data_IF_440139128509
#
_entry.id   IF_440139128509
#
_cell.length_a   1.000
_cell.length_b   1.000
_cell.length_c   1.000
_cell.angle_alpha   90.00
_cell.angle_beta   90.00
_cell.angle_gamma   90.00
#
_symmetry.space_group_name_H-M   'P 1'
#
loop_
_entity.id
_entity.type
_entity.pdbx_description
1 polymer ?
#
# COMPACT_ATOMS: atom_id res chain seq x y z
N UNK A 1 -45.83 42.13 33.36
CA UNK A 1 -44.77 41.08 34.10
C UNK A 1 -44.73 39.64 33.51
N UNK A 2 -44.18 38.96 32.70
CA UNK A 2 -44.08 37.79 32.83
C UNK A 2 -43.82 36.85 34.02
N UNK A 3 -44.56 35.94 34.27
CA UNK A 3 -44.75 35.21 35.20
C UNK A 3 -43.50 34.18 35.51
N UNK A 4 -42.83 33.90 36.57
CA UNK A 4 -41.77 32.37 36.68
C UNK A 4 -41.85 31.67 35.57
N UNK A 5 -43.20 31.51 35.63
CA UNK A 5 -43.70 30.03 34.86
C UNK A 5 -43.81 30.25 33.84
N UNK A 6 -43.70 31.19 32.71
CA UNK A 6 -43.15 31.35 31.78
C UNK A 6 -41.90 31.26 31.10
N UNK A 7 -41.11 31.93 31.60
CA UNK A 7 -39.78 31.87 31.38
C UNK A 7 -39.38 30.00 31.46
N UNK A 8 -39.65 29.29 32.65
CA UNK A 8 -39.36 27.58 32.76
C UNK A 8 -39.54 27.40 31.48
N UNK A 9 -40.89 27.67 30.86
CA UNK A 9 -41.35 26.83 29.38
C UNK A 9 -40.89 27.09 28.42
N UNK A 10 -39.85 27.99 28.38
CA UNK A 10 -39.05 28.69 27.26
C UNK A 10 -37.91 27.88 26.60
N UNK A 11 -37.31 28.41 28.64
CA UNK A 11 -35.62 27.35 28.45
C UNK A 11 -35.79 25.84 28.26
N UNK A 12 -36.73 25.02 29.06
CA UNK A 12 -36.98 23.49 29.09
C UNK A 12 -36.71 22.75 27.03
N UNK A 13 -37.43 23.29 26.54
CA UNK A 13 -37.67 23.15 25.00
C UNK A 13 -36.21 23.19 24.34
N UNK A 14 -35.58 24.41 24.83
CA UNK A 14 -34.44 25.09 23.99
C UNK A 14 -32.82 24.22 24.68
N UNK A 15 -33.66 24.09 25.53
CA UNK A 15 -31.79 23.00 26.46
C UNK A 15 -32.50 22.13 25.93
N UNK A 16 -33.40 21.00 25.37
CA UNK A 16 -33.21 20.01 24.81
C UNK A 16 -33.15 20.14 23.20
N UNK A 17 -33.72 20.54 22.57
CA UNK A 17 -32.84 21.32 20.92
C UNK A 17 -31.82 21.18 21.29
N UNK A 18 -31.53 21.98 21.98
CA UNK A 18 -29.60 22.54 22.16
C UNK A 18 -28.65 21.11 22.40
N UNK A 19 -29.38 20.26 22.92
CA UNK A 19 -28.85 18.69 23.13
C UNK A 19 -28.70 17.73 22.47
N UNK A 20 -30.19 17.88 21.49
CA UNK A 20 -30.28 16.97 20.95
C UNK A 20 -29.66 17.22 19.40
N UNK A 21 -29.16 18.61 18.86
CA UNK A 21 -28.80 19.12 17.86
C UNK A 21 -27.27 19.36 18.41
N UNK A 22 -26.95 18.97 19.24
CA UNK A 22 -25.14 19.00 19.61
C UNK A 22 -25.15 17.02 20.05
N UNK A 23 -25.61 16.56 20.03
CA UNK A 23 -25.61 15.29 20.02
C UNK A 23 -25.59 14.75 18.44
N UNK A 24 -26.53 15.16 17.83
CA UNK A 24 -26.88 15.04 16.39
C UNK A 24 -25.34 15.28 15.39
N UNK A 25 -24.70 16.44 15.53
CA UNK A 25 -23.68 17.24 15.26
C UNK A 25 -22.44 16.10 15.67
N UNK A 26 -22.54 15.59 16.74
CA UNK A 26 -21.16 14.62 17.31
C UNK A 26 -21.30 13.44 16.93
N UNK A 27 -22.62 12.96 16.72
CA UNK A 27 -22.47 11.61 15.83
C UNK A 27 -22.27 11.75 14.16
N UNK A 28 -23.17 13.09 13.68
CA UNK A 28 -22.40 13.18 12.33
C UNK A 28 -20.90 13.72 12.13
N UNK A 29 -20.32 14.05 13.18
CA UNK A 29 -18.38 14.39 13.15
C UNK A 29 -18.28 13.17 12.88
N UNK A 30 -18.45 11.85 13.75
CA UNK A 30 -18.02 10.76 14.00
C UNK A 30 -18.21 9.61 12.68
N UNK A 31 -19.41 9.74 12.11
CA UNK A 31 -19.43 9.12 11.02
C UNK A 31 -18.95 9.61 10.08
N UNK A 32 -18.66 11.27 9.54
CA UNK A 32 -17.44 11.86 8.65
C UNK A 32 -16.45 11.06 8.86
N UNK A 33 -15.58 11.45 10.14
CA UNK A 33 -14.82 10.64 10.08
C UNK A 33 -14.47 9.59 10.19
N UNK A 34 -15.40 8.60 9.96
CA UNK A 34 -15.45 7.06 10.09
C UNK A 34 -15.20 7.00 8.50
N UNK A 35 -16.22 7.58 7.61
CA UNK A 35 -16.10 7.87 6.09
C UNK A 35 -14.85 8.20 5.58
N UNK A 36 -14.55 9.15 6.31
CA UNK A 36 -13.03 9.81 5.54
C UNK A 36 -11.86 8.74 5.75
N UNK A 37 -12.06 8.27 7.06
CA UNK A 37 -10.79 7.09 7.29
C UNK A 37 -11.12 6.32 6.35
N UNK A 38 -12.03 5.39 6.23
CA UNK A 38 -12.37 4.43 5.40
C UNK A 38 -11.87 4.52 3.48
N UNK A 39 -12.51 5.62 3.19
CA UNK A 39 -12.12 6.24 1.64
C UNK A 39 -10.23 6.28 2.22
N UNK A 40 -10.21 7.01 2.80
CA UNK A 40 -8.29 7.72 2.65
C UNK A 40 -7.72 6.07 2.94
N UNK A 41 -8.50 4.98 3.89
CA UNK A 41 -7.58 3.70 3.41
C UNK A 41 -7.44 2.90 2.36
N UNK A 42 -8.90 2.80 1.92
CA UNK A 42 -9.13 2.14 0.30
C UNK A 42 -8.33 2.73 -0.49
N UNK A 43 -7.94 4.36 -0.60
CA UNK A 43 -7.47 5.39 -1.55
C UNK A 43 -5.46 4.45 -1.60
N UNK A 44 -5.11 4.85 -0.37
CA UNK A 44 -3.70 4.55 -0.18
C UNK A 44 -3.36 2.97 -0.65
N UNK A 45 -4.38 1.97 -0.43
CA UNK A 45 -4.40 0.46 -0.58
C UNK A 45 -4.67 0.06 -1.79
N UNK A 46 -5.03 1.05 -2.73
CA UNK A 46 -5.38 0.83 -3.72
C UNK A 46 -4.55 1.46 -4.65
N UNK A 47 -3.57 2.74 -4.33
CA UNK A 47 -2.44 2.86 -5.29
C UNK A 47 -1.17 1.67 -4.83
N UNK A 48 -1.68 1.06 -3.83
CA UNK A 48 -0.26 0.14 -2.99
C UNK A 48 -0.35 -1.43 -3.98
N UNK A 49 -1.36 -1.42 -4.31
CA UNK A 49 -2.11 -2.66 -5.13
C UNK A 49 -1.42 -2.49 -6.42
N UNK A 50 -1.85 -1.62 -7.01
CA UNK A 50 -2.19 -0.99 -8.68
C UNK A 50 -0.50 -1.07 -8.25
N UNK A 51 0.79 -0.30 -7.80
CA UNK A 51 2.05 -0.45 -7.68
C UNK A 51 2.84 -1.81 -7.71
N UNK A 52 1.91 -2.90 -6.69
CA UNK A 52 2.51 -4.31 -7.07
C UNK A 52 2.15 -4.72 -8.19
N UNK A 53 1.18 -4.83 -8.87
CA UNK A 53 0.72 -4.78 -10.05
C UNK A 53 1.59 -4.18 -10.99
N UNK A 54 1.88 -2.51 -11.21
CA UNK A 54 3.09 -2.49 -11.81
C UNK A 54 4.57 -2.96 -11.38
N UNK A 55 5.04 -3.30 -10.52
CA UNK A 55 6.20 -4.01 -10.51
C UNK A 55 6.25 -5.60 -11.42
N UNK A 56 5.11 -6.62 -10.94
CA UNK A 56 4.78 -8.07 -11.64
C UNK A 56 4.88 -7.71 -13.03
N UNK A 57 4.44 -6.32 -13.49
CA UNK A 57 3.95 -6.30 -15.07
C UNK A 57 5.51 -6.19 -15.77
N UNK A 58 6.35 -4.98 -14.90
CA UNK A 58 7.36 -4.53 -15.36
C UNK A 58 8.47 -5.70 -15.39
N UNK A 59 8.33 -6.85 -14.51
CA UNK A 59 9.02 -7.87 -14.15
C UNK A 59 8.92 -8.81 -15.65
N UNK A 60 7.46 -8.93 -16.27
CA UNK A 60 7.04 -9.98 -16.72
C UNK A 60 7.78 -9.14 -18.28
N UNK A 61 7.25 -8.01 -18.85
CA UNK A 61 7.85 -7.74 -20.06
C UNK A 61 9.06 -7.05 -19.92
N UNK A 62 10.14 -6.95 -18.89
CA UNK A 62 11.05 -7.78 -18.90
C UNK A 62 12.03 -8.59 -19.30
N UNK A 63 10.69 -9.85 -19.48
CA UNK A 63 11.22 -11.31 -19.74
C UNK A 63 10.97 -11.80 -21.07
N UNK A 64 9.76 -10.46 -21.54
CA UNK A 64 9.67 -11.02 -22.70
C UNK A 64 10.48 -10.06 -24.09
N UNK A 65 10.55 -8.68 -23.48
CA UNK A 65 11.46 -7.90 -24.34
C UNK A 65 12.77 -7.90 -24.72
N UNK A 66 13.41 -7.55 -25.71
CA UNK A 66 15.08 -7.37 -26.29
C UNK A 66 14.42 -5.68 -27.33
N UNK A 67 15.80 -5.09 -26.81
CA UNK A 67 15.97 -4.34 -25.91
C UNK A 67 16.05 -2.50 -25.51
N UNK A 68 16.13 -1.94 -24.71
CA UNK A 68 18.09 -1.32 -24.50
C UNK A 68 17.71 -0.28 -23.17
N UNK A 69 16.56 -0.02 -22.67
CA UNK A 69 16.43 0.93 -21.31
C UNK A 69 15.49 0.22 -20.03
N UNK A 70 14.52 -0.67 -20.43
CA UNK A 70 13.24 -0.45 -19.71
C UNK A 70 13.91 -2.52 -18.41
N UNK A 71 15.13 -2.68 -18.87
CA UNK A 71 15.16 -3.96 -17.61
C UNK A 71 15.99 -3.38 -16.13
N UNK A 72 16.38 -2.03 -16.45
CA UNK A 72 17.01 -1.58 -14.94
C UNK A 72 16.31 -0.74 -14.37
N UNK A 73 14.61 -0.50 -14.89
CA UNK A 73 13.73 0.30 -14.23
C UNK A 73 12.57 -0.15 -13.34
N UNK A 74 12.44 0.58 -12.45
CA UNK A 74 11.16 0.35 -11.22
C UNK A 74 10.62 1.28 -11.43
N UNK A 75 9.09 0.58 -11.68
CA UNK A 75 8.03 1.33 -11.89
C UNK A 75 7.59 2.54 -10.72
N UNK A 76 7.46 4.07 -11.03
CA UNK A 76 7.29 5.26 -10.37
C UNK A 76 6.20 4.79 -9.69
N UNK A 77 5.59 5.59 -8.29
CA UNK A 77 4.35 5.57 -7.66
C UNK A 77 3.97 6.82 -7.90
N UNK A 78 3.39 6.91 -9.83
CA UNK A 78 2.95 8.09 -10.28
C UNK A 78 1.81 8.69 -9.82
N UNK A 79 1.09 8.01 -8.79
CA UNK A 79 -0.31 9.01 -8.45
C UNK A 79 -0.71 8.50 -6.80
N UNK A 80 0.73 8.92 -6.20
CA UNK A 80 0.21 8.83 -4.94
C UNK A 80 -0.60 9.90 -3.87
N UNK A 81 -1.72 9.29 -2.91
CA UNK A 81 -2.24 10.58 -2.92
C UNK A 81 -1.60 11.24 -2.06
N UNK A 82 -1.28 12.76 -2.18
CA UNK A 82 -1.29 13.79 -1.52
C UNK A 82 -2.07 14.24 -0.12
N UNK A 83 -3.16 14.07 -0.87
CA UNK A 83 -4.37 14.87 0.21
C UNK A 83 -5.36 13.66 0.99
N UNK A 84 -4.14 12.47 1.44
CA UNK A 84 -4.65 11.64 2.26
C UNK A 84 -4.72 12.60 3.85
N UNK A 85 -5.24 12.35 4.60
CA UNK A 85 -4.98 12.41 5.99
C UNK A 85 -4.25 11.67 6.63
N UNK A 86 -3.06 11.73 6.76
CA UNK A 86 -1.44 10.15 7.44
C UNK A 86 -2.30 10.12 8.59
N UNK A 87 -2.89 10.82 9.60
CA UNK A 87 -3.25 10.75 11.06
C UNK A 87 -4.51 10.45 11.39
N UNK A 88 -5.26 9.87 10.56
CA UNK A 88 -6.45 9.18 10.84
C UNK A 88 -6.22 7.64 10.29
N UNK A 89 -5.18 7.39 9.31
CA UNK A 89 -4.51 5.64 9.08
C UNK A 89 -4.16 5.49 10.42
N UNK A 90 -4.07 3.54 10.30
CA UNK A 90 -3.11 3.23 11.43
C UNK A 90 -1.59 3.56 11.24
N UNK A 91 -1.28 4.18 12.23
CA UNK A 91 0.15 4.49 12.54
C UNK A 91 1.43 3.60 11.48
N UNK A 92 1.20 1.92 11.97
CA UNK A 92 2.52 1.04 11.59
C UNK A 92 2.04 1.01 9.94
N UNK A 93 0.73 0.15 9.59
CA UNK A 93 0.53 0.12 8.31
C UNK A 93 0.88 1.36 7.00
N UNK A 94 0.89 2.81 7.74
CA UNK A 94 0.57 3.93 7.11
C UNK A 94 2.48 4.33 6.76
N UNK A 95 2.80 4.16 8.11
CA UNK A 95 4.41 4.11 8.46
C UNK A 95 5.00 3.58 6.98
N UNK A 96 4.57 2.11 7.09
CA UNK A 96 5.29 1.23 6.28
C UNK A 96 4.92 1.44 4.47
N UNK A 97 3.79 2.41 4.47
CA UNK A 97 2.95 2.53 2.82
C UNK A 97 3.97 3.98 2.70
N UNK A 98 4.58 4.94 3.56
CA UNK A 98 5.42 5.94 3.50
C UNK A 98 6.65 5.44 3.36
N UNK A 99 7.30 4.63 4.21
CA UNK A 99 8.74 4.51 3.76
C UNK A 99 8.67 3.42 2.50
N UNK A 100 7.86 2.97 1.79
CA UNK A 100 7.70 2.56 0.43
C UNK A 100 7.80 3.24 -0.45
N UNK A 101 6.81 4.43 -0.49
CA UNK A 101 6.56 5.69 -1.15
C UNK A 101 8.48 6.40 -1.04
N UNK A 102 8.88 6.73 -0.08
CA UNK A 102 10.30 7.17 0.18
C UNK A 102 11.39 6.16 -0.91
N UNK A 103 11.36 4.94 -0.35
CA UNK A 103 12.30 3.52 -1.42
C UNK A 103 11.79 3.47 -2.62
N UNK A 104 10.51 3.72 -2.98
CA UNK A 104 10.55 4.05 -4.70
C UNK A 104 10.77 5.33 -5.04
N UNK A 105 10.48 6.17 -4.53
CA UNK A 105 11.17 7.74 -4.76
C UNK A 105 12.89 7.51 -5.14
N UNK A 106 13.89 7.27 -3.98
CA UNK A 106 15.15 7.09 -4.12
C UNK A 106 15.38 5.89 -5.43
N UNK A 107 14.69 4.87 -5.39
CA UNK A 107 15.32 3.88 -6.39
C UNK A 107 15.14 4.23 -7.75
N UNK A 108 13.44 4.95 -8.15
CA UNK A 108 13.32 5.53 -9.08
C UNK A 108 14.76 6.42 -9.42
N UNK A 109 14.93 7.55 -8.67
CA UNK A 109 15.84 8.31 -8.99
C UNK A 109 17.44 7.59 -9.28
N UNK A 110 17.53 6.94 -8.31
CA UNK A 110 19.14 5.66 -8.84
C UNK A 110 19.26 5.59 -9.86
N UNK A 111 17.68 4.80 -10.52
CA UNK A 111 17.56 4.22 -11.95
C UNK A 111 17.86 4.66 -13.07
N UNK A 112 17.10 5.93 -12.81
CA UNK A 112 17.58 6.61 -14.15
C UNK A 112 18.66 7.38 -14.39
N UNK A 113 19.44 7.55 -13.20
CA UNK A 113 21.22 7.71 -13.43
C UNK A 113 22.02 6.50 -13.49
N UNK A 114 21.24 5.02 -13.14
CA UNK A 114 22.54 4.14 -13.82
C UNK A 114 21.76 3.77 -15.20
N UNK A 115 22.16 4.20 -16.24
CA UNK A 115 21.98 3.88 -17.71
C UNK A 115 22.83 2.22 -18.19
N UNK A 116 23.79 2.22 -17.31
CA UNK A 116 24.50 0.47 -17.23
C UNK A 116 24.02 -0.55 -17.60
N UNK A 117 23.69 -1.05 -18.92
CA UNK A 117 23.41 -2.16 -19.21
C UNK A 117 23.96 -3.74 -18.44
N UNK A 118 24.84 -3.50 -17.24
CA UNK A 118 25.37 -4.51 -17.12
C UNK A 118 24.30 -5.21 -16.49
N UNK A 119 24.54 -7.30 -16.81
CA UNK A 119 23.60 -7.81 -16.85
C UNK A 119 23.19 -8.40 -15.06
N UNK A 120 24.65 -7.51 -14.23
CA UNK A 120 24.37 -7.26 -12.80
C UNK A 120 23.42 -6.32 -12.37
N UNK A 121 23.21 -5.49 -12.49
CA UNK A 121 22.25 -4.49 -12.44
C UNK A 121 21.06 -4.49 -12.41
N UNK A 122 20.75 -5.86 -14.02
CA UNK A 122 19.82 -6.20 -14.05
C UNK A 122 18.92 -7.04 -13.03
N UNK A 123 19.64 -7.76 -12.39
CA UNK A 123 19.46 -8.71 -11.64
C UNK A 123 19.11 -8.38 -10.18
N UNK A 124 19.90 -6.94 -9.95
CA UNK A 124 19.71 -6.07 -8.73
C UNK A 124 18.43 -5.44 -8.64
N UNK A 125 18.14 -4.39 -9.77
CA UNK A 125 16.98 -3.96 -10.54
C UNK A 125 15.26 -5.15 -10.24
N UNK A 126 15.73 -6.58 -10.74
CA UNK A 126 14.70 -7.09 -10.63
C UNK A 126 14.37 -7.69 -9.11
N UNK A 127 15.28 -8.14 -8.47
CA UNK A 127 15.48 -8.29 -6.70
C UNK A 127 14.46 -6.95 -6.24
N UNK A 128 15.06 -5.41 -6.64
CA UNK A 128 14.25 -4.86 -5.63
C UNK A 128 12.53 -4.54 -6.59
N UNK A 129 12.58 -4.44 -7.89
CA UNK A 129 11.15 -4.26 -8.34
C UNK A 129 10.43 -5.39 -7.26
N UNK A 130 10.93 -6.92 -7.56
CA UNK A 130 10.55 -7.29 -6.29
C UNK A 130 9.56 -7.72 -5.44
N UNK A 131 10.64 -6.92 -4.43
CA UNK A 131 10.95 -6.49 -3.50
C UNK A 131 9.71 -5.79 -2.92
N UNK A 132 9.83 -4.37 -3.17
CA UNK A 132 9.28 -3.16 -3.11
C UNK A 132 7.51 -4.03 -3.45
N UNK A 133 7.83 -4.14 -4.70
CA UNK A 133 5.90 -4.68 -5.32
C UNK A 133 5.17 -5.79 -4.27
N UNK A 134 5.98 -7.12 -3.60
CA UNK A 134 5.45 -7.89 -2.29
C UNK A 134 5.54 -6.98 -1.13
N UNK A 135 6.28 -5.81 -0.97
CA UNK A 135 6.00 -5.01 -0.02
C UNK A 135 4.87 -4.31 0.09
N UNK A 136 4.79 -3.97 -0.93
CA UNK A 136 3.37 -2.71 -1.62
C UNK A 136 2.33 -3.37 -1.36
N UNK A 137 1.94 -4.86 -1.74
CA UNK A 137 1.29 -5.74 -1.61
C UNK A 137 0.32 -6.40 0.20
N UNK A 138 1.48 -6.45 0.81
CA UNK A 138 1.33 -6.40 1.84
C UNK A 138 1.02 -4.61 2.93
N UNK A 139 1.13 -3.75 2.56
CA UNK A 139 1.33 -2.81 3.23
C UNK A 139 -0.74 -2.33 2.79
N UNK A 140 -0.74 -2.91 1.74
CA UNK A 140 -2.17 -2.50 1.08
C UNK A 140 -2.98 -3.72 2.52
N UNK A 141 -2.36 -5.04 2.33
CA UNK A 141 -3.44 -6.00 3.24
C UNK A 141 -3.36 -5.36 4.17
N UNK A 142 -2.27 -5.08 4.80
CA UNK A 142 -2.46 -4.67 6.26
C UNK A 142 -3.35 -3.56 6.56
N UNK A 143 -3.08 -2.42 5.72
CA UNK A 143 -3.97 -1.39 6.04
C UNK A 143 -5.92 -1.36 5.99
N UNK A 144 -6.21 -2.67 4.84
CA UNK A 144 -7.31 -3.17 4.38
C UNK A 144 -7.71 -3.86 5.87
N UNK A 145 -6.84 -5.04 6.62
CA UNK A 145 -7.23 -5.65 6.97
C UNK A 145 -7.56 -4.99 8.65
N UNK A 146 -6.81 -4.09 9.10
CA UNK A 146 -7.14 -3.08 9.93
C UNK A 146 -8.02 -2.13 9.89
N UNK A 147 -8.42 -1.96 8.83
CA UNK A 147 -10.07 -0.70 8.81
C UNK A 147 -10.95 -2.11 8.80
N UNK A 148 -10.99 -3.42 8.68
CA UNK A 148 -12.21 -4.20 8.17
C UNK A 148 -12.92 -4.03 6.79
N UNK A 149 -11.98 -4.09 6.14
CA UNK A 149 -12.12 -3.76 4.80
C UNK A 149 -11.68 -5.29 3.97
N UNK A 150 -12.67 -5.25 3.30
CA UNK A 150 -13.05 -6.84 2.01
C UNK A 150 -11.25 -6.53 1.19
N UNK A 151 -10.74 -8.39 1.77
CA UNK A 151 -9.18 -8.08 1.29
C UNK A 151 -9.20 -8.45 -0.11
N UNK A 152 -8.35 -7.73 -1.12
CA UNK A 152 -8.42 -8.63 -2.31
C UNK A 152 -7.44 -9.96 -2.38
N UNK A 153 -8.56 -10.40 -3.10
CA UNK A 153 -7.48 -12.41 -3.10
C UNK A 153 -6.88 -11.97 -4.56
N UNK A 154 -5.20 -12.33 -4.40
CA UNK A 154 -4.86 -12.46 -5.89
C UNK A 154 -5.45 -13.39 -6.69
N UNK A 155 -6.54 -14.17 -6.55
CA UNK A 155 -6.79 -15.32 -6.73
C UNK A 155 -7.69 -14.88 -8.22
N UNK A 156 -8.38 -13.65 -7.62
CA UNK A 156 -9.58 -13.06 -8.52
C UNK A 156 -8.98 -11.87 -9.33
N UNK A 157 -7.35 -11.47 -9.82
CA UNK A 157 -6.69 -10.98 -10.45
C UNK A 157 -6.74 -12.09 -11.35
N UNK A 158 -6.58 -11.44 -13.12
CA UNK A 158 -6.35 -11.79 -14.13
C UNK A 158 -5.23 -13.27 -14.20
N UNK A 159 -4.44 -12.81 -13.78
CA UNK A 159 -2.94 -13.89 -12.95
C UNK A 159 -2.48 -13.42 -11.62
N UNK A 160 -1.72 -14.41 -10.63
CA UNK A 160 -1.55 -14.71 -9.92
C UNK A 160 -0.22 -13.63 -9.58
N UNK A 161 -0.42 -12.36 -9.62
CA UNK A 161 0.63 -11.20 -9.66
C UNK A 161 1.82 -11.30 -8.06
N UNK A 162 1.20 -11.87 -6.86
CA UNK A 162 2.12 -11.77 -6.30
C UNK A 162 2.91 -13.67 -6.13
N UNK A 163 2.39 -14.43 -6.14
CA UNK A 163 3.25 -16.02 -6.66
C UNK A 163 3.77 -15.67 -7.93
N UNK A 164 3.69 -14.72 -9.12
CA UNK A 164 4.88 -14.71 -9.97
C UNK A 164 5.87 -13.73 -9.57
N UNK A 165 5.81 -11.91 -8.80
CA UNK A 165 6.97 -11.72 -7.97
C UNK A 165 7.82 -12.43 -7.11
N UNK A 166 7.13 -13.39 -6.50
CA UNK A 166 7.59 -14.30 -5.30
C UNK A 166 9.21 -15.39 -5.95
N UNK A 167 8.38 -16.06 -7.11
CA UNK A 167 9.18 -16.87 -8.00
C UNK A 167 9.93 -15.60 -8.64
N UNK A 168 9.97 -15.05 -9.37
CA UNK A 168 10.89 -13.90 -9.88
C UNK A 168 11.67 -13.29 -8.73
N UNK A 169 11.10 -12.96 -7.82
CA UNK A 169 12.30 -12.43 -6.46
C UNK A 169 13.30 -14.10 -6.22
N UNK A 170 12.96 -15.01 -6.09
CA UNK A 170 13.59 -15.83 -5.63
C UNK A 170 14.45 -16.27 -7.10
N UNK A 171 13.99 -16.44 -8.07
CA UNK A 171 15.15 -16.67 -8.94
C UNK A 171 16.34 -15.44 -8.93
N UNK A 172 15.94 -14.26 -8.92
CA UNK A 172 17.24 -12.71 -8.41
C UNK A 172 17.64 -13.35 -7.38
N UNK A 173 17.68 -13.48 -6.54
CA UNK A 173 18.42 -14.32 -5.41
C UNK A 173 19.51 -14.97 -5.66
N UNK A 174 19.21 -16.10 -6.28
CA UNK A 174 19.85 -17.23 -6.84
C UNK A 174 20.47 -17.06 -7.58
N UNK A 175 20.29 -16.08 -8.52
CA UNK A 175 21.52 -15.33 -9.63
C UNK A 175 22.61 -14.19 -8.90
N UNK A 176 22.40 -14.15 -7.88
CA UNK A 176 22.87 -12.90 -7.29
C UNK A 176 23.50 -13.69 -6.54
N UNK A 177 23.39 -14.94 -5.96
CA UNK A 177 24.21 -16.08 -4.79
C UNK A 177 25.20 -16.49 -5.98
N UNK A 178 25.16 -16.82 -7.07
CA UNK A 178 25.74 -17.72 -7.50
C UNK A 178 26.95 -16.89 -8.25
N UNK A 179 26.40 -15.42 -8.54
CA UNK A 179 27.30 -14.41 -8.84
C UNK A 179 28.44 -14.04 -7.52
N UNK A 180 28.12 -14.61 -6.32
CA UNK A 180 29.05 -13.83 -5.29
C UNK A 180 28.99 -12.88 -4.98
N UNK A 181 27.43 -11.96 -4.66
CA UNK A 181 27.04 -10.66 -4.59
C UNK A 181 26.53 -10.38 -3.73
N UNK A 182 25.68 -11.66 -2.85
CA UNK A 182 24.38 -11.80 -1.80
C UNK A 182 25.33 -11.95 -0.86
N UNK A 183 25.44 -10.55 -0.09
CA UNK A 183 25.62 -10.54 1.08
C UNK A 183 25.56 -11.60 2.30
N UNK A 184 26.01 -12.42 3.31
CA UNK A 184 25.51 -13.18 3.88
C UNK A 184 24.67 -12.37 4.86
N UNK A 185 24.79 -11.17 4.89
CA UNK A 185 24.08 -10.11 6.16
C UNK A 185 22.95 -9.90 5.30
N UNK A 186 22.05 -10.04 4.15
CA UNK A 186 20.82 -9.77 4.08
C UNK A 186 20.25 -11.23 3.66
N UNK A 187 19.28 -11.40 4.65
CA UNK A 187 18.55 -11.97 4.94
C UNK A 187 17.49 -12.00 3.44
N UNK A 188 17.06 -13.41 3.21
CA UNK A 188 15.97 -12.97 2.09
C UNK A 188 14.56 -12.99 3.18
N UNK A 189 13.20 -12.24 2.60
CA UNK A 189 12.24 -11.53 2.96
C UNK A 189 11.59 -12.48 3.39
N UNK A 190 11.40 -12.70 4.83
CA UNK A 190 10.55 -14.11 5.43
C UNK A 190 9.03 -13.39 4.97
N UNK A 191 8.74 -13.49 4.38
CA UNK A 191 7.22 -13.55 4.16
C UNK A 191 6.22 -13.90 5.01
N UNK A 192 5.25 -13.74 6.23
CA UNK A 192 4.17 -14.26 6.40
C UNK A 192 3.68 -14.81 5.46
N UNK A 193 3.07 -16.30 5.92
CA UNK A 193 2.09 -17.26 5.03
C UNK A 193 0.94 -16.56 4.11
N UNK A 194 1.57 -16.34 3.04
CA UNK A 194 0.55 -15.68 1.87
C UNK A 194 -1.11 -15.76 1.74
N UNK A 195 -1.04 -16.80 2.85
CA UNK A 195 -2.89 -17.58 2.44
C UNK A 195 -2.82 -18.22 1.70
N UNK A 196 -1.70 -19.02 0.90
CA UNK A 196 -1.88 -19.53 -0.50
C UNK A 196 -1.82 -21.37 0.88
N UNK A 197 -3.09 -21.87 0.94
CA UNK A 197 -3.10 -23.23 0.55
C UNK A 197 -2.44 -23.76 -0.29
N UNK A 198 -1.59 -24.48 0.13
CA UNK A 198 -1.00 -24.89 -1.22
C UNK A 198 -1.91 -26.69 -1.42
N UNK A 199 -2.84 -26.02 -2.50
CA UNK A 199 -3.51 -27.06 -3.46
C UNK A 199 -2.71 -27.21 -5.09
N UNK A 200 -1.55 -27.74 -4.66
CA UNK A 200 -0.79 -28.78 -5.36
C UNK A 200 -0.53 -30.11 -4.73
N UNK A 201 -1.30 -30.77 -4.75
CA UNK A 201 -1.27 -32.31 -4.63
C UNK A 201 -0.44 -32.61 -6.43
#
# INVERSE_FOLDING_TARGET
MLTVSELGLFIGPALLAAVVTAGVNIFQKKRERIETKLVSVLLVATHLEDYAYACATFTFMSHEARPVNEKVAIPALNAWPLDVHWGILPAIPASQAAGIRMEVTIATGMTAATSNEDELSVWQARRLRCELGLRAWQAARALRQKAGLPLIRPEALRWNIIEYLWLEYGKAIRELRTRGMWSAQEEPLNFPDLGYSSAAS
#
